data_IF_450734916130
#
_entry.id   IF_450734916130
#
_cell.length_a   1.000
_cell.length_b   1.000
_cell.length_c   1.000
_cell.angle_alpha   90.00
_cell.angle_beta   90.00
_cell.angle_gamma   90.00
#
_symmetry.space_group_name_H-M   'P 1'
#
loop_
_entity.id
_entity.type
_entity.pdbx_description
1 polymer ?
#
# COMPACT_ATOMS: atom_id res chain seq x y z
N UNK A 1 -9.00 9.58 0.42
CA UNK A 1 -9.39 10.74 1.30
C UNK A 1 -8.68 10.51 2.71
N UNK A 2 -8.70 11.30 3.80
CA UNK A 2 -8.38 11.65 4.78
C UNK A 2 -9.04 12.44 5.65
N UNK A 3 -10.29 11.25 6.77
CA UNK A 3 -11.24 11.66 6.66
C UNK A 3 -11.22 11.61 8.88
N UNK A 4 -10.04 11.09 8.90
CA UNK A 4 -9.86 10.99 10.75
C UNK A 4 -8.61 11.51 11.05
N UNK A 5 -8.14 11.27 12.32
CA UNK A 5 -6.76 11.34 12.56
C UNK A 5 -6.01 9.71 12.44
N UNK A 6 -6.61 8.40 12.81
CA UNK A 6 -6.06 7.70 12.33
C UNK A 6 -5.45 7.58 11.30
N UNK A 7 -6.61 7.78 9.96
CA UNK A 7 -6.14 7.62 8.78
C UNK A 7 -4.75 8.66 8.22
N UNK A 8 -4.67 9.72 8.75
CA UNK A 8 -3.57 10.52 8.52
C UNK A 8 -2.31 10.06 9.57
N UNK A 9 -2.44 9.56 10.72
CA UNK A 9 -1.11 9.26 11.44
C UNK A 9 -0.73 7.52 10.24
N UNK A 10 -1.34 7.27 10.30
CA UNK A 10 -1.25 5.72 9.31
C UNK A 10 -0.80 5.91 7.61
N UNK A 11 -1.52 6.86 7.45
CA UNK A 11 -0.58 7.93 5.87
C UNK A 11 1.02 8.05 6.07
N UNK A 12 1.20 8.88 7.40
CA UNK A 12 2.21 9.61 7.64
C UNK A 12 3.16 8.11 8.05
N UNK A 13 2.71 7.58 8.67
CA UNK A 13 3.75 5.86 9.40
C UNK A 13 4.00 5.42 8.33
N UNK A 14 3.33 5.13 7.35
CA UNK A 14 3.53 4.07 6.54
C UNK A 14 4.77 4.49 4.84
N UNK A 15 4.43 6.18 5.03
CA UNK A 15 5.41 7.07 3.92
C UNK A 15 6.42 7.14 5.06
N UNK A 16 6.31 7.34 5.71
CA UNK A 16 7.67 7.66 6.69
C UNK A 16 8.78 6.08 6.36
N UNK A 17 8.02 5.33 6.77
CA UNK A 17 8.92 3.85 6.82
C UNK A 17 8.94 3.29 5.24
N UNK A 18 8.32 3.49 4.32
CA UNK A 18 8.56 3.14 2.98
C UNK A 18 9.80 4.36 2.43
N UNK A 19 9.96 5.57 2.35
CA UNK A 19 10.56 6.42 2.29
C UNK A 19 12.19 6.31 3.26
N UNK A 20 11.83 5.83 4.08
CA UNK A 20 13.57 5.66 5.00
C UNK A 20 13.77 4.06 5.02
N UNK A 21 13.34 3.14 4.61
CA UNK A 21 13.76 1.91 4.13
C UNK A 21 13.82 1.30 3.23
N UNK A 22 13.60 1.49 2.01
CA UNK A 22 13.31 1.16 0.04
C UNK A 22 13.59 2.42 -0.40
N UNK A 23 14.17 1.94 -1.36
CA UNK A 23 14.09 3.35 -3.14
C UNK A 23 12.92 3.27 -3.74
N UNK A 24 11.63 3.11 -3.27
CA UNK A 24 10.50 2.80 -3.78
C UNK A 24 10.43 4.34 -4.49
N UNK A 25 9.46 4.93 -5.45
CA UNK A 25 8.57 5.92 -5.57
C UNK A 25 7.46 5.82 -4.97
N UNK A 26 6.51 7.17 -4.71
CA UNK A 26 5.34 6.77 -3.55
C UNK A 26 4.69 7.49 -4.69
N UNK A 27 3.17 7.15 -5.03
CA UNK A 27 2.41 7.61 -5.51
C UNK A 27 0.94 7.87 -4.99
N UNK A 28 0.48 9.02 -4.07
CA UNK A 28 -0.60 9.01 -3.55
C UNK A 28 -1.46 10.14 -4.37
N UNK A 29 -2.53 9.73 -4.51
CA UNK A 29 -4.01 10.27 -4.85
C UNK A 29 -4.93 10.41 -4.06
N UNK A 30 -4.83 11.62 -3.35
CA UNK A 30 -6.08 12.03 -2.82
C UNK A 30 -7.31 12.45 -3.66
N UNK A 31 -8.34 12.51 -3.82
CA UNK A 31 -10.00 12.80 -4.05
C UNK A 31 -10.64 12.85 -2.79
N UNK A 32 -10.79 14.55 -2.09
CA UNK A 32 -11.69 15.31 -1.57
C UNK A 32 -12.31 16.89 -2.23
N UNK A 33 -12.56 17.51 -1.53
CA UNK A 33 -13.04 18.67 -1.26
C UNK A 33 -12.12 19.94 -0.76
N UNK A 34 -10.87 18.84 -0.53
CA UNK A 34 -9.66 19.41 0.15
C UNK A 34 -8.48 19.06 0.59
N UNK A 35 -7.35 19.44 0.21
CA UNK A 35 -5.98 18.17 0.47
C UNK A 35 -5.81 18.21 1.88
N UNK A 36 -6.14 17.56 2.73
CA UNK A 36 -5.57 17.02 4.09
C UNK A 36 -4.31 16.45 3.89
N UNK A 37 -4.00 15.86 2.95
CA UNK A 37 -2.45 15.74 2.65
C UNK A 37 -1.23 16.61 2.66
N UNK A 38 -1.83 17.38 1.52
CA UNK A 38 -0.96 18.35 1.48
C UNK A 38 -0.91 19.33 2.53
N UNK A 39 -1.88 20.11 3.14
CA UNK A 39 -1.89 20.52 4.49
C UNK A 39 -1.55 20.27 5.49
N UNK A 40 -1.33 19.11 5.95
CA UNK A 40 -1.20 18.03 6.83
C UNK A 40 -0.33 17.06 7.58
N UNK A 41 -0.45 16.14 6.25
CA UNK A 41 0.47 14.86 5.90
C UNK A 41 1.83 14.81 5.31
N UNK A 42 2.52 15.77 4.43
CA UNK A 42 3.34 15.89 3.97
C UNK A 42 4.17 17.36 4.48
N UNK A 43 4.00 17.92 5.78
CA UNK A 43 5.10 18.87 6.44
C UNK A 43 5.81 17.77 7.27
N UNK A 44 4.26 16.77 7.87
CA UNK A 44 5.08 15.70 9.19
C UNK A 44 6.21 14.90 8.48
N UNK A 45 5.72 14.60 6.94
CA UNK A 45 6.30 13.41 6.58
C UNK A 45 7.74 13.99 6.21
N UNK A 46 7.74 15.21 5.95
CA UNK A 46 9.28 15.65 5.17
C UNK A 46 9.79 16.20 6.61
N UNK A 47 9.34 16.59 7.62
CA UNK A 47 10.06 16.39 9.08
C UNK A 47 10.73 14.93 9.61
N UNK A 48 10.07 14.18 9.55
CA UNK A 48 10.52 13.15 9.68
C UNK A 48 11.77 12.12 8.94
N UNK A 49 11.56 12.14 7.56
CA UNK A 49 11.95 11.45 6.47
C UNK A 49 13.41 12.31 5.69
N UNK A 50 13.28 14.28 6.13
CA UNK A 50 13.90 15.04 5.43
C UNK A 50 13.76 15.29 3.40
N UNK A 51 14.69 15.11 3.40
CA UNK A 51 14.91 15.10 1.61
C UNK A 51 14.70 13.63 1.02
N UNK A 52 14.27 12.80 1.62
CA UNK A 52 14.44 11.59 1.15
C UNK A 52 12.76 11.38 0.27
N UNK A 53 12.06 12.91 0.81
CA UNK A 53 10.43 12.94 -0.26
C UNK A 53 10.74 13.59 -1.74
N UNK A 54 11.98 14.51 -1.43
CA UNK A 54 12.23 14.63 -3.31
C UNK A 54 12.82 13.70 -4.30
N UNK A 55 11.86 13.49 -5.44
CA UNK A 55 11.68 12.95 -6.50
C UNK A 55 11.20 11.62 -6.25
N UNK A 56 10.85 10.98 -4.87
CA UNK A 56 10.33 10.07 -4.43
C UNK A 56 8.85 10.02 -4.08
N UNK A 57 8.50 11.03 -3.09
CA UNK A 57 6.84 11.16 -3.32
C UNK A 57 6.14 12.44 -4.08
N UNK A 58 5.10 11.79 -4.35
CA UNK A 58 4.31 12.15 -5.67
C UNK A 58 2.80 12.15 -5.21
N UNK A 59 2.59 13.72 -5.20
CA UNK A 59 1.27 14.01 -4.66
C UNK A 59 0.05 14.16 -5.81
N UNK A 60 -0.71 13.52 -6.00
CA UNK A 60 -1.65 14.53 -6.92
C UNK A 60 -2.84 14.70 -6.14
N UNK A 61 -3.71 15.61 -6.23
CA UNK A 61 -5.01 16.08 -5.59
C UNK A 61 -5.94 16.27 -7.03
N UNK A 62 -7.58 15.49 -6.57
CA UNK A 62 -8.37 15.99 -7.14
C UNK A 62 -9.47 16.52 -6.37
N UNK A 63 -9.86 17.28 -6.99
CA UNK A 63 -10.90 18.08 -6.25
C UNK A 63 -12.51 17.46 -6.41
N UNK A 64 -13.11 16.83 -5.52
CA UNK A 64 -14.37 15.98 -5.97
C UNK A 64 -15.45 16.71 -4.79
N UNK A 65 -16.39 16.39 -4.89
CA UNK A 65 -17.66 16.37 -4.20
C UNK A 65 -18.62 15.19 -3.96
N UNK A 66 -17.77 14.12 -4.85
CA UNK A 66 -18.74 12.87 -4.99
C UNK A 66 -18.42 11.90 -3.81
N UNK A 67 -19.82 11.55 -2.80
CA UNK A 67 -19.53 10.82 -1.44
C UNK A 67 -19.00 9.12 -2.14
N UNK A 68 -18.96 9.17 -3.53
CA UNK A 68 -18.21 7.50 -3.63
C UNK A 68 -17.06 8.12 -4.01
N UNK A 69 -16.12 6.77 -2.93
CA UNK A 69 -14.82 7.07 -3.19
C UNK A 69 -14.10 5.87 -4.25
N UNK A 70 -13.82 6.35 -5.51
CA UNK A 70 -13.85 5.29 -6.78
C UNK A 70 -12.15 4.81 -6.54
N UNK A 71 -12.11 3.25 -5.58
CA UNK A 71 -10.76 3.14 -5.56
C UNK A 71 -10.24 2.38 -6.30
N UNK A 72 -10.77 1.42 -7.27
CA UNK A 72 -10.74 0.98 -8.53
C UNK A 72 -9.99 2.36 -9.77
N UNK A 73 -10.82 2.55 -9.69
CA UNK A 73 -10.30 3.87 -10.85
C UNK A 73 -8.77 4.19 -10.65
N UNK A 74 -8.81 5.05 -9.44
CA UNK A 74 -7.90 5.82 -8.50
C UNK A 74 -6.38 5.14 -8.87
N UNK A 75 -6.72 3.82 -8.40
CA UNK A 75 -5.32 2.67 -8.58
C UNK A 75 -5.03 2.15 -10.09
N UNK A 76 -5.79 2.25 -10.69
CA UNK A 76 -5.49 2.20 -12.52
C UNK A 76 -4.64 3.59 -12.61
N UNK A 77 -5.15 4.41 -12.46
CA UNK A 77 -4.85 6.03 -12.91
C UNK A 77 -2.96 6.33 -12.15
N UNK A 78 -3.16 5.95 -10.75
CA UNK A 78 -1.61 5.76 -10.34
C UNK A 78 -1.10 4.96 -10.92
N UNK A 79 -1.19 3.56 -11.39
CA UNK A 79 -0.74 2.60 -12.45
C UNK A 79 -0.27 3.14 -13.73
N UNK A 80 -1.16 3.85 -14.20
CA UNK A 80 -0.93 4.24 -15.47
C UNK A 80 0.57 5.38 -15.38
N UNK A 81 0.26 6.37 -14.59
CA UNK A 81 1.38 7.23 -14.05
C UNK A 81 2.88 6.71 -13.27
N UNK A 82 3.06 5.44 -13.33
CA UNK A 82 4.09 4.71 -12.60
C UNK A 82 4.87 4.38 -14.00
N UNK A 83 6.34 4.60 -13.61
CA UNK A 83 7.51 4.29 -14.57
C UNK A 83 8.12 3.46 -14.55
N UNK A 84 8.00 2.62 -13.56
CA UNK A 84 8.60 1.21 -12.94
C UNK A 84 8.18 0.26 -13.58
N UNK A 85 8.92 -0.82 -13.83
CA UNK A 85 8.17 -2.23 -13.98
C UNK A 85 8.25 -3.36 -12.87
N UNK A 86 8.14 -2.64 -11.84
CA UNK A 86 7.40 -3.51 -10.75
C UNK A 86 6.34 -2.15 -9.94
N UNK A 87 5.29 -2.61 -9.97
CA UNK A 87 3.86 -1.42 -9.70
C UNK A 87 3.40 -1.86 -8.50
N UNK A 88 3.26 -1.50 -7.15
CA UNK A 88 2.35 -2.29 -5.90
C UNK A 88 1.26 -1.44 -6.00
N UNK A 89 -0.23 -2.11 -6.00
CA UNK A 89 -0.94 -1.69 -4.94
C UNK A 89 -0.77 -1.76 -3.46
N UNK A 90 -1.34 -0.51 -2.62
CA UNK A 90 -0.79 -0.34 -1.19
C UNK A 90 -1.58 0.31 -0.72
N UNK A 91 -1.78 -0.39 0.19
CA UNK A 91 -3.23 -0.10 1.36
C UNK A 91 -2.89 1.05 2.52
N UNK A 92 -2.70 2.45 2.77
CA UNK A 92 -1.65 3.17 3.38
C UNK A 92 -1.87 3.12 4.72
N UNK A 93 -2.45 2.10 5.17
CA UNK A 93 -2.42 1.67 6.51
C UNK A 93 -1.95 0.45 7.20
N UNK A 94 -1.00 0.13 5.98
CA UNK A 94 -0.26 -1.61 6.34
C UNK A 94 0.90 -0.88 6.51
N UNK A 95 1.68 -2.16 6.96
CA UNK A 95 3.07 -2.21 7.26
C UNK A 95 4.07 -3.56 6.77
N UNK A 96 5.35 -3.52 5.98
CA UNK A 96 5.30 -4.83 5.75
C UNK A 96 7.39 -5.11 6.44
N UNK A 97 7.88 -6.27 6.89
CA UNK A 97 9.05 -6.26 6.98
C UNK A 97 9.40 -5.78 5.83
N UNK A 98 10.96 -5.06 5.69
CA UNK A 98 11.74 -5.04 5.07
C UNK A 98 11.88 -5.89 3.47
N UNK A 99 12.06 -7.34 4.09
CA UNK A 99 12.31 -8.50 3.70
C UNK A 99 10.96 -8.77 2.50
N UNK A 100 10.07 -8.23 2.93
CA UNK A 100 9.04 -8.69 2.13
C UNK A 100 8.52 -8.33 0.73
N UNK A 101 9.23 -7.04 1.17
CA UNK A 101 9.23 -5.92 0.01
C UNK A 101 10.57 -6.37 -0.90
N UNK A 102 11.82 -6.95 -0.29
CA UNK A 102 13.03 -6.71 -1.20
C UNK A 102 12.67 -8.27 -1.90
N UNK A 103 12.03 -9.35 -1.50
CA UNK A 103 11.99 -10.26 -1.99
C UNK A 103 10.54 -10.80 -3.25
N UNK A 104 9.62 -9.94 -2.74
CA UNK A 104 8.58 -9.70 -4.05
C UNK A 104 8.74 -8.67 -5.52
N UNK A 105 9.91 -7.94 -4.60
CA UNK A 105 10.17 -7.39 -5.69
C UNK A 105 11.06 -8.07 -6.84
N UNK A 106 12.11 -8.86 -6.08
CA UNK A 106 12.91 -9.41 -6.76
C UNK A 106 12.08 -10.75 -7.35
N UNK A 107 11.07 -11.40 -7.04
CA UNK A 107 10.31 -12.11 -7.37
C UNK A 107 9.62 -12.07 -9.00
N UNK A 108 9.12 -10.45 -8.86
CA UNK A 108 8.91 -9.90 -10.01
C UNK A 108 9.79 -9.72 -10.71
N UNK A 109 10.72 -9.36 -10.93
CA UNK A 109 11.93 -8.66 -11.42
C UNK A 109 12.99 -9.85 -12.03
N UNK A 110 12.75 -11.46 -11.60
CA UNK A 110 13.67 -12.47 -11.69
C UNK A 110 12.34 -13.07 -12.68
N UNK A 111 11.02 -12.95 -12.81
CA UNK A 111 9.99 -13.48 -13.87
C UNK A 111 9.68 -14.79 -13.19
N UNK A 112 9.83 -14.88 -12.04
CA UNK A 112 9.20 -16.02 -10.97
C UNK A 112 7.90 -16.02 -11.16
N UNK A 113 7.01 -15.09 -10.73
CA UNK A 113 5.64 -14.34 -10.14
C UNK A 113 5.61 -13.27 -11.55
N UNK A 114 4.45 -13.11 -11.89
CA UNK A 114 3.16 -12.10 -12.45
C UNK A 114 3.13 -11.02 -11.60
N UNK A 115 1.94 -11.80 -10.53
CA UNK A 115 1.64 -11.07 -9.04
C UNK A 115 2.02 -11.63 -7.92
N UNK A 116 2.62 -10.83 -7.16
CA UNK A 116 3.00 -11.57 -5.21
C UNK A 116 2.33 -10.47 -4.47
N UNK A 117 1.61 -11.62 -3.74
CA UNK A 117 0.74 -10.93 -2.06
C UNK A 117 2.31 -11.14 -1.18
N UNK A 118 2.78 -10.32 -0.39
CA UNK A 118 4.14 -9.94 0.00
C UNK A 118 3.80 -10.65 1.50
N UNK A 119 2.81 -11.10 1.76
CA UNK A 119 1.98 -11.58 3.24
C UNK A 119 1.41 -13.07 3.26
N UNK A 120 1.79 -13.67 3.79
CA UNK A 120 0.75 -15.19 3.65
C UNK A 120 -0.65 -15.18 4.32
N UNK A 121 -1.09 -16.05 3.72
CA UNK A 121 -2.94 -16.59 4.24
C UNK A 121 -2.91 -16.99 5.41
N UNK A 122 -4.65 -16.74 6.23
CA UNK A 122 -4.62 -16.92 7.31
C UNK A 122 -4.03 -16.03 8.56
N UNK A 123 -3.21 -16.89 9.55
CA UNK A 123 -2.72 -16.54 10.50
C UNK A 123 -1.20 -15.28 10.15
N UNK A 124 -0.82 -14.80 8.80
CA UNK A 124 -0.23 -14.08 8.81
C UNK A 124 -0.47 -12.77 9.02
N UNK A 125 -1.93 -12.27 9.37
CA UNK A 125 -2.15 -10.57 9.37
C UNK A 125 -2.45 -10.24 10.58
N UNK A 126 -1.92 -9.13 11.13
CA UNK A 126 -2.08 -8.27 12.35
C UNK A 126 -3.07 -7.45 11.97
N UNK A 127 -3.61 -7.49 12.83
CA UNK A 127 -4.68 -5.90 13.40
C UNK A 127 -4.05 -5.36 14.44
N UNK A 128 -3.05 -3.89 14.03
CA UNK A 128 -2.44 -3.48 15.32
C UNK A 128 -3.49 -2.42 16.02
N UNK A 129 -3.55 -2.02 16.83
CA UNK A 129 -4.02 -1.55 18.01
C UNK A 129 -3.23 -0.29 18.41
N UNK A 130 -3.27 0.87 17.34
CA UNK A 130 -2.03 1.46 17.03
C UNK A 130 -2.74 3.14 18.15
N UNK A 131 -1.95 3.39 18.81
CA UNK A 131 -2.02 5.11 19.19
C UNK A 131 -0.86 5.75 18.88
N UNK A 132 -0.92 7.38 19.13
CA UNK A 132 0.03 8.41 18.87
C UNK A 132 1.65 7.77 19.66
N UNK A 133 1.41 6.93 21.11
CA UNK A 133 2.61 6.67 21.46
C UNK A 133 3.12 5.71 21.08
N UNK A 134 2.64 4.51 20.61
CA UNK A 134 3.26 3.29 20.04
C UNK A 134 4.17 3.62 18.76
N UNK A 135 3.13 4.68 17.67
CA UNK A 135 3.87 4.91 16.73
C UNK A 135 5.07 6.17 16.77
N UNK A 136 4.44 6.59 17.82
CA UNK A 136 6.06 7.62 17.73
C UNK A 136 7.20 6.60 18.48
N UNK A 137 6.93 5.68 19.14
CA UNK A 137 7.97 4.95 19.61
C UNK A 137 8.59 3.75 18.58
N UNK A 138 7.58 3.11 17.28
CA UNK A 138 8.11 2.49 16.63
C UNK A 138 8.66 2.77 15.54
N UNK A 139 8.54 4.78 15.32
CA UNK A 139 9.04 5.18 14.41
C UNK A 139 10.65 5.76 14.92
N UNK A 140 10.86 6.16 16.20
CA UNK A 140 12.13 6.26 16.74
C UNK A 140 12.67 5.07 17.61
N UNK A 141 12.13 3.82 17.57
CA UNK A 141 12.82 2.75 17.51
C UNK A 141 13.34 1.98 16.04
N UNK A 142 13.87 2.49 15.64
CA UNK A 142 14.05 2.55 13.81
C UNK A 142 13.12 1.19 13.33
N UNK A 143 11.93 1.24 13.27
CA UNK A 143 10.61 0.57 13.14
C UNK A 143 10.61 -0.75 13.56
N UNK A 144 10.78 -0.93 14.79
CA UNK A 144 10.67 -2.23 15.32
C UNK A 144 9.34 -3.26 15.38
N UNK A 145 9.36 -3.84 14.79
CA UNK A 145 7.81 -4.53 14.57
C UNK A 145 7.27 -5.61 15.71
N UNK A 146 8.19 -5.87 16.77
CA UNK A 146 7.95 -6.65 17.78
C UNK A 146 7.19 -5.33 18.46
N UNK A 147 7.07 -4.17 18.63
CA UNK A 147 6.38 -3.02 19.33
C UNK A 147 4.68 -3.67 18.85
N UNK A 148 4.62 -3.92 17.55
CA UNK A 148 3.47 -3.82 16.83
C UNK A 148 2.81 -5.17 17.08
N UNK A 149 3.28 -6.27 17.11
CA UNK A 149 3.00 -8.06 17.52
C UNK A 149 2.44 -7.86 19.05
N UNK A 150 2.91 -6.77 20.13
CA UNK A 150 2.29 -7.03 21.18
C UNK A 150 1.27 -6.22 21.26
N UNK A 151 0.65 -5.69 20.63
CA UNK A 151 -0.60 -4.64 20.49
C UNK A 151 -1.37 -4.92 19.22
N UNK A 152 -1.05 -6.26 18.84
CA UNK A 152 -1.98 -6.70 17.95
C UNK A 152 -3.00 -7.97 17.81
N UNK A 153 -3.94 -7.75 16.81
CA UNK A 153 -4.29 -9.89 17.06
C UNK A 153 -4.30 -10.05 15.63
N UNK A 154 -4.52 -11.49 15.23
CA UNK A 154 -4.96 -11.82 13.97
C UNK A 154 -6.21 -11.68 13.19
N UNK A 155 -6.25 -11.50 12.30
CA UNK A 155 -6.65 -10.95 11.45
C UNK A 155 -6.94 -11.17 10.41
N UNK A 156 -8.29 -12.23 10.24
CA UNK A 156 -8.10 -13.00 8.65
C UNK A 156 -8.65 -12.31 7.20
N UNK A 157 -7.89 -11.67 6.37
CA UNK A 157 -8.09 -11.25 5.01
C UNK A 157 -7.12 -11.62 3.56
N UNK A 158 -7.77 -12.01 2.78
CA UNK A 158 -6.88 -13.12 1.72
C UNK A 158 -6.37 -12.26 0.69
N UNK A 159 -6.99 -10.90 0.33
CA UNK A 159 -6.63 -10.56 -0.94
C UNK A 159 -6.46 -8.68 -1.00
N UNK A 160 -6.60 -8.08 -0.09
CA UNK A 160 -6.82 -6.95 0.41
C UNK A 160 -4.99 -6.32 0.74
N UNK A 161 -4.74 -5.17 1.16
CA UNK A 161 -3.59 -4.76 2.10
C UNK A 161 -2.52 -4.34 0.94
N UNK A 162 -1.64 -5.09 0.53
CA UNK A 162 -0.67 -5.06 -0.97
C UNK A 162 -0.83 -5.80 -1.53
N UNK A 163 -0.30 -5.88 -2.73
CA UNK A 163 0.12 -6.64 -3.80
C UNK A 163 1.11 -5.41 -4.93
N UNK A 164 1.74 -6.71 -5.12
CA UNK A 164 3.30 -6.72 -5.98
C UNK A 164 2.68 -7.38 -7.53
N UNK A 165 3.38 -6.44 -8.29
CA UNK A 165 2.56 -6.43 -9.77
C UNK A 165 3.76 -6.34 -11.10
N UNK A 166 3.74 -7.43 -11.72
CA UNK A 166 4.56 -7.07 -12.99
C UNK A 166 3.92 -5.90 -13.71
N UNK A 167 4.33 -4.39 -13.61
CA UNK A 167 3.36 -3.80 -14.41
C UNK A 167 3.22 -3.73 -15.64
N UNK A 168 3.63 -4.67 -16.97
CA UNK A 168 2.80 -4.66 -18.05
C UNK A 168 2.38 -5.63 -17.84
N UNK A 169 2.55 -6.58 -17.11
CA UNK A 169 1.43 -8.06 -17.09
C UNK A 169 -0.16 -7.40 -16.39
N UNK A 170 0.04 -6.74 -15.11
CA UNK A 170 -0.59 -5.93 -14.93
C UNK A 170 -2.28 -5.01 -15.70
N UNK A 171 -1.02 -4.10 -16.92
CA UNK A 171 -2.31 -3.30 -17.45
C UNK A 171 -2.67 -4.51 -18.91
N UNK A 172 -1.65 -5.46 -19.26
CA UNK A 172 -2.50 -6.71 -20.06
C UNK A 172 -3.42 -7.41 -19.51
N UNK A 173 -3.19 -7.22 -18.50
CA UNK A 173 -4.58 -8.46 -17.59
C UNK A 173 -5.65 -7.31 -16.90
N UNK A 174 -5.64 -5.98 -17.72
CA UNK A 174 -6.99 -5.33 -17.55
C UNK A 174 -7.14 -4.81 -16.41
N UNK A 175 -6.32 -4.59 -15.44
CA UNK A 175 -5.86 -3.48 -14.38
C UNK A 175 -6.70 -4.08 -13.00
N UNK A 176 -6.90 -2.94 -12.37
CA UNK A 176 -8.63 -2.96 -11.24
C UNK A 176 -9.37 -2.52 -12.54
N UNK A 177 -10.67 -3.85 -12.10
CA UNK A 177 -11.93 -3.74 -12.63
C UNK A 177 -12.95 -2.38 -11.83
N UNK A 178 -13.36 -1.64 -12.70
CA UNK A 178 -13.59 -0.15 -12.37
C UNK A 178 -15.07 -0.26 -12.30
N UNK A 179 -15.90 -1.56 -12.77
CA UNK A 179 -16.88 -1.94 -12.40
C UNK A 179 -17.67 -2.32 -10.58
N UNK A 180 -15.92 -2.50 -9.82
CA UNK A 180 -16.53 -2.40 -8.39
C UNK A 180 -16.41 -0.66 -7.98
N UNK A 181 -17.87 -0.27 -7.80
CA UNK A 181 -17.68 0.94 -6.94
C UNK A 181 -17.60 1.35 -5.57
N UNK A 182 -17.37 1.73 -4.73
CA UNK A 182 -16.69 1.58 -3.09
C UNK A 182 -15.85 0.68 -3.08
N UNK A 183 -16.49 0.12 -1.75
CA UNK A 183 -15.71 -1.54 -1.23
C UNK A 183 -16.57 -2.42 -1.35
N UNK A 184 -15.85 -3.34 -2.13
CA UNK A 184 -16.39 -4.68 -2.15
C UNK A 184 -15.39 -5.52 -3.13
N UNK A 185 -15.45 -6.95 -2.84
CA UNK A 185 -15.02 -7.93 -3.84
C UNK A 185 -14.05 -7.84 -5.11
N UNK A 186 -13.31 -6.58 -4.83
CA UNK A 186 -12.84 -6.28 -6.04
C UNK A 186 -11.13 -6.84 -6.17
N UNK A 187 -10.70 -7.35 -4.72
CA UNK A 187 -9.27 -7.57 -4.46
C UNK A 187 -9.90 -9.86 -4.62
N UNK A 188 -10.60 -10.21 -4.78
CA UNK A 188 -11.12 -11.21 -4.89
C UNK A 188 -11.46 -11.77 -6.22
N UNK A 189 -12.18 -10.19 -6.77
CA UNK A 189 -11.74 -10.78 -8.27
C UNK A 189 -11.14 -10.62 -8.69
N UNK A 190 -10.08 -9.60 -9.08
CA UNK A 190 -8.49 -9.19 -9.17
C UNK A 190 -7.50 -10.92 -8.65
N UNK A 191 -7.46 -11.40 -7.88
CA UNK A 191 -7.21 -12.69 -7.74
C UNK A 191 -7.67 -13.94 -8.50
N UNK A 192 -8.51 -13.70 -8.67
CA UNK A 192 -9.59 -14.97 -9.62
C UNK A 192 -9.28 -15.26 -10.79
N UNK A 193 -9.45 -13.53 -11.28
CA UNK A 193 -9.22 -13.26 -12.45
C UNK A 193 -7.44 -13.33 -13.53
N UNK A 194 -6.16 -13.21 -12.75
CA UNK A 194 -5.22 -13.34 -12.61
C UNK A 194 -5.25 -14.89 -12.80
N UNK A 195 -5.59 -15.25 -11.59
CA UNK A 195 -5.09 -17.21 -11.66
C UNK A 195 -6.19 -17.53 -13.04
N UNK A 196 -7.30 -17.47 -13.11
CA UNK A 196 -8.10 -17.44 -14.76
C UNK A 196 -7.08 -17.31 -16.01
N UNK A 197 -6.92 -16.32 -15.67
CA UNK A 197 -5.83 -15.98 -17.20
C UNK A 197 -4.44 -16.72 -17.30
N UNK A 198 -4.20 -17.53 -16.26
CA UNK A 198 -2.73 -18.28 -16.40
C UNK A 198 -1.65 -17.91 -15.97
N UNK A 199 -1.55 -16.41 -14.62
CA UNK A 199 -0.67 -15.86 -14.43
C UNK A 199 -0.15 -16.24 -13.58
N UNK A 200 1.19 -16.07 -13.16
CA UNK A 200 1.58 -17.04 -12.00
C UNK A 200 1.48 -15.87 -10.81
N UNK A 201 0.44 -16.23 -10.23
CA UNK A 201 0.29 -15.56 -8.73
C UNK A 201 1.08 -15.90 -7.00
N UNK A 202 2.18 -15.87 -6.69
CA UNK A 202 2.70 -16.03 -5.70
C UNK A 202 2.38 -15.33 -4.27
N UNK A 203 2.81 -15.49 -3.19
CA UNK A 203 2.48 -15.28 -1.95
C UNK A 203 3.72 -15.67 -1.21
N UNK A 204 4.10 -14.75 -0.48
CA UNK A 204 4.79 -15.04 0.94
C UNK A 204 4.51 -15.43 1.99
N UNK A 205 5.53 -16.35 3.08
CA UNK A 205 4.87 -16.71 4.39
C UNK A 205 5.79 -15.75 5.06
N UNK A 206 5.45 -14.52 5.27
CA UNK A 206 5.28 -12.77 5.72
C UNK A 206 4.22 -12.45 6.40
N UNK A 207 4.42 -11.82 7.80
CA UNK A 207 3.50 -10.91 8.54
C UNK A 207 3.10 -9.95 8.07
N UNK A 208 1.84 -9.38 7.59
CA UNK A 208 1.71 -8.06 7.71
C UNK A 208 0.97 -7.31 8.88
N UNK A 209 0.93 -5.92 8.92
CA UNK A 209 0.55 -5.00 9.97
C UNK A 209 0.08 -4.14 9.91
#
# INVERSE_FOLDING_TARGET
RIESHDRLRNVIVSTCYLLDNTDCKIIIQEVDTASTFAASAAPQIKECVGDKTVGRLHHVFEESKDQIFHRTRILNDMTMMADTPVVVNYDCDILLPLTSYEESEKLIMDGTYDVVYPYGDGDWQYQVFADDDLVSRFINDEYNFSMLEKKSRIYDAKYGFCQFFNREKYIEGGLENEHFIAYGYEDNERWYRFNTMGYNVGRLDAFVY
#
